data_IF_511526101127
#
_entry.id   IF_511526101127
#
_cell.length_a   1.000
_cell.length_b   1.000
_cell.length_c   1.000
_cell.angle_alpha   90.00
_cell.angle_beta   90.00
_cell.angle_gamma   90.00
#
_symmetry.space_group_name_H-M   'P 1'
#
loop_
_entity.id
_entity.type
_entity.pdbx_description
1 polymer ?
#
# COMPACT_ATOMS: atom_id res chain seq x y z
N UNK A 1 2.64 -6.56 -1.23
CA UNK A 1 2.20 -5.41 -0.45
C UNK A 1 0.84 -5.20 0.02
N UNK A 2 0.19 -5.82 0.70
CA UNK A 2 -1.66 -6.01 0.92
C UNK A 2 -1.88 -5.02 0.90
N UNK A 3 -3.24 -4.05 0.82
CA UNK A 3 -3.68 -3.14 0.28
C UNK A 3 -4.02 -2.92 1.99
N UNK A 4 -4.14 -3.66 2.55
CA UNK A 4 -4.43 -3.38 4.62
C UNK A 4 -3.19 -2.57 4.94
N UNK A 5 -1.70 -2.63 4.13
CA UNK A 5 -0.92 -2.13 4.92
C UNK A 5 -0.73 -0.91 4.30
N UNK A 6 -1.15 -0.93 3.00
CA UNK A 6 -0.63 0.59 2.35
C UNK A 6 -1.66 1.79 3.06
N UNK A 7 -2.98 0.90 3.10
CA UNK A 7 -4.10 2.14 3.42
C UNK A 7 -3.65 2.80 5.30
N UNK A 8 -3.23 1.79 6.02
CA UNK A 8 -2.59 1.99 7.29
C UNK A 8 -1.77 3.27 6.84
N UNK A 9 -0.63 2.78 5.97
CA UNK A 9 0.39 3.52 6.01
C UNK A 9 -0.08 5.35 5.32
N UNK A 10 -0.97 5.05 4.66
CA UNK A 10 -1.78 6.48 3.94
C UNK A 10 -2.12 7.08 4.84
N UNK A 11 -3.04 6.38 5.77
CA UNK A 11 -3.98 6.88 7.01
C UNK A 11 -3.18 7.59 8.19
N UNK A 12 -2.36 6.83 8.42
CA UNK A 12 -1.37 7.57 9.02
C UNK A 12 -0.36 8.68 8.87
N UNK A 13 0.26 8.91 7.85
CA UNK A 13 0.71 9.70 7.64
C UNK A 13 0.12 11.18 7.06
N UNK A 14 -1.56 10.92 6.72
CA UNK A 14 -2.73 11.93 7.00
C UNK A 14 -2.93 12.43 7.88
N UNK A 15 -2.87 11.75 8.78
CA UNK A 15 -3.23 11.96 10.24
C UNK A 15 -2.06 12.76 10.35
N UNK A 16 -0.99 12.69 10.71
CA UNK A 16 -0.09 13.13 11.01
C UNK A 16 0.36 14.63 10.77
N UNK A 17 -0.13 14.70 9.21
CA UNK A 17 -0.19 16.03 8.27
C UNK A 17 -0.92 17.01 9.00
N UNK A 18 -2.23 16.48 9.00
CA UNK A 18 -3.00 17.27 9.84
C UNK A 18 -2.96 17.73 11.04
N UNK A 19 -2.52 16.44 11.87
CA UNK A 19 -2.20 17.19 13.20
C UNK A 19 -0.80 17.79 13.42
N UNK A 20 -0.26 18.08 12.22
CA UNK A 20 1.09 19.41 12.72
C UNK A 20 0.93 20.36 12.29
N UNK A 21 -0.12 20.23 11.16
CA UNK A 21 -0.67 21.54 10.99
C UNK A 21 -1.96 22.67 11.66
N UNK A 22 -2.61 21.55 12.28
CA UNK A 22 -3.74 21.94 13.43
C UNK A 22 -2.67 22.25 15.10
N UNK A 23 -1.55 21.77 15.18
CA UNK A 23 -1.24 22.26 16.16
C UNK A 23 0.10 22.69 15.81
N UNK A 24 0.33 23.67 14.57
CA UNK A 24 1.64 24.78 14.17
C UNK A 24 3.07 23.83 14.49
N UNK A 25 3.04 23.25 14.72
CA UNK A 25 4.32 22.08 14.70
C UNK A 25 5.01 22.28 13.80
N UNK A 26 6.42 22.88 14.04
CA UNK A 26 7.57 23.40 13.12
C UNK A 26 9.20 22.46 13.00
N UNK A 27 9.62 22.31 14.51
CA UNK A 27 10.36 22.18 14.87
C UNK A 27 10.43 20.27 14.38
N UNK A 28 11.29 19.59 14.33
CA UNK A 28 12.02 18.27 13.90
C UNK A 28 11.33 17.22 15.18
N UNK A 29 11.62 17.86 16.33
CA UNK A 29 11.43 16.51 17.99
C UNK A 29 9.80 16.52 17.71
N UNK A 30 9.54 17.65 17.92
CA UNK A 30 7.49 17.61 17.71
C UNK A 30 6.87 16.91 16.73
N UNK A 31 7.40 17.02 15.49
CA UNK A 31 7.50 16.24 14.28
C UNK A 31 7.57 14.94 14.54
N UNK A 32 8.51 14.20 15.04
CA UNK A 32 8.72 13.12 15.05
C UNK A 32 7.55 12.53 16.62
N UNK A 33 7.88 12.87 17.41
CA UNK A 33 6.62 12.80 18.39
C UNK A 33 5.19 12.83 18.39
N UNK A 34 4.72 13.76 17.49
CA UNK A 34 3.50 13.47 16.86
C UNK A 34 3.36 11.92 15.87
N UNK A 35 3.99 12.21 14.96
CA UNK A 35 4.29 10.81 13.82
C UNK A 35 4.15 9.90 14.94
N UNK A 36 4.91 9.15 15.69
CA UNK A 36 4.68 8.18 16.39
C UNK A 36 3.69 8.01 17.25
N UNK A 37 3.16 9.45 18.21
CA UNK A 37 1.77 8.99 18.55
C UNK A 37 0.72 9.04 17.71
N UNK A 38 0.41 9.39 16.64
CA UNK A 38 -0.68 8.96 15.28
C UNK A 38 -0.82 7.66 15.19
N UNK A 39 0.97 6.92 14.76
CA UNK A 39 0.97 5.39 14.24
C UNK A 39 0.74 4.88 15.55
N UNK A 40 1.12 5.37 16.87
CA UNK A 40 0.46 4.34 18.48
C UNK A 40 -1.59 4.39 18.36
N UNK A 41 -1.68 5.35 17.96
CA UNK A 41 -3.37 5.53 17.56
C UNK A 41 -3.97 4.36 16.32
N UNK A 42 -3.06 4.64 15.54
CA UNK A 42 -3.71 3.74 14.29
C UNK A 42 -3.25 1.98 14.80
N UNK A 43 -2.45 1.61 14.84
CA UNK A 43 -2.19 0.33 15.54
C UNK A 43 -3.03 -0.05 16.29
N UNK A 44 -3.57 0.88 17.77
CA UNK A 44 -4.42 0.81 18.60
C UNK A 44 -5.56 -0.02 17.61
N UNK A 45 -5.72 1.31 16.87
CA UNK A 45 -7.49 1.12 16.31
C UNK A 45 -7.68 -0.26 15.45
N UNK A 46 -6.28 -0.40 14.63
CA UNK A 46 -5.94 -2.11 13.93
C UNK A 46 -6.47 -2.83 15.11
N UNK A 47 -5.61 -3.28 15.86
CA UNK A 47 -5.70 -4.23 16.88
C UNK A 47 -7.29 -3.98 17.79
N UNK A 48 -8.05 -3.64 17.99
CA UNK A 48 -9.21 -2.89 18.56
C UNK A 48 -10.39 -3.47 17.66
N UNK A 49 -10.13 -3.35 16.16
CA UNK A 49 -11.06 -4.10 15.34
C UNK A 49 -10.71 -5.62 14.74
N UNK A 50 -9.88 -6.22 15.77
CA UNK A 50 -9.50 -7.20 14.95
C UNK A 50 -8.41 -7.53 14.12
N UNK A 51 -7.92 -6.58 13.59
CA UNK A 51 -7.06 -6.22 12.41
C UNK A 51 -5.62 -6.96 13.18
N UNK A 52 -4.76 -7.26 11.87
CA UNK A 52 -3.12 -7.27 12.20
C UNK A 52 -2.33 -6.30 11.87
N UNK A 53 -1.93 -5.61 13.24
CA UNK A 53 -0.71 -4.38 13.45
C UNK A 53 0.08 -4.54 11.76
N UNK A 54 0.29 -3.18 10.98
CA UNK A 54 1.54 -3.76 10.28
C UNK A 54 2.57 -4.28 9.98
N UNK A 55 3.44 -4.00 11.33
CA UNK A 55 4.15 -5.07 11.39
C UNK A 55 4.39 -6.52 12.17
N UNK A 56 3.07 -7.02 11.85
CA UNK A 56 3.23 -8.46 12.40
C UNK A 56 2.71 -9.10 10.81
N UNK A 57 2.18 -8.27 9.71
CA UNK A 57 1.94 -8.96 8.41
C UNK A 57 3.26 -9.07 8.00
N UNK A 58 2.85 -10.72 7.52
CA UNK A 58 4.07 -11.46 6.78
C UNK A 58 4.40 -10.94 5.44
N UNK A 59 5.78 -10.62 5.43
CA UNK A 59 6.95 -10.46 4.13
C UNK A 59 6.10 -10.74 2.63
N UNK A 60 5.83 -9.93 1.61
CA UNK A 60 5.17 -10.60 0.53
C UNK A 60 6.08 -11.52 -0.04
N UNK A 61 5.62 -12.34 -0.86
CA UNK A 61 6.61 -12.77 -1.88
C UNK A 61 7.68 -12.43 -2.89
N UNK A 62 9.09 -13.13 -2.58
CA UNK A 62 9.78 -12.86 -3.38
C UNK A 62 9.53 -12.68 -4.86
N UNK A 63 10.11 -11.20 -5.48
CA UNK A 63 9.45 -10.83 -6.69
C UNK A 63 10.08 -11.83 -7.95
N UNK A 64 11.17 -12.40 -7.83
CA UNK A 64 11.36 -13.40 -8.52
C UNK A 64 10.78 -14.54 -8.57
N UNK A 65 9.89 -14.77 -7.75
CA UNK A 65 8.93 -16.16 -7.44
C UNK A 65 7.39 -15.72 -8.40
N UNK A 66 7.19 -14.36 -8.04
CA UNK A 66 5.83 -13.75 -8.90
C UNK A 66 6.35 -14.10 -10.42
N UNK A 67 7.17 -13.41 -10.67
CA UNK A 67 7.75 -13.59 -12.12
C UNK A 67 7.70 -14.46 -12.77
N UNK A 68 8.11 -15.65 -11.84
CA UNK A 68 8.29 -16.81 -12.83
C UNK A 68 6.91 -17.29 -12.91
N UNK A 69 6.21 -17.30 -12.05
CA UNK A 69 4.76 -17.81 -12.05
C UNK A 69 4.13 -16.96 -13.10
N UNK A 70 4.14 -15.81 -12.97
CA UNK A 70 3.30 -14.51 -14.39
C UNK A 70 3.30 -14.98 -15.43
N UNK A 71 4.81 -15.49 -15.78
CA UNK A 71 5.34 -15.95 -16.97
C UNK A 71 4.49 -17.13 -17.63
N UNK A 72 4.22 -18.31 -16.50
CA UNK A 72 3.87 -19.40 -16.78
C UNK A 72 2.38 -19.68 -16.87
N UNK A 73 1.76 -18.69 -16.12
CA UNK A 73 0.37 -18.15 -15.94
C UNK A 73 -0.30 -17.95 -17.62
N UNK A 74 -0.96 -18.65 -17.88
CA UNK A 74 -2.16 -18.46 -19.51
C UNK A 74 -2.58 -17.16 -18.96
N UNK A 75 -2.41 -16.59 -19.87
CA UNK A 75 -3.35 -15.23 -19.86
C UNK A 75 -5.04 -15.96 -19.52
N UNK A 76 -5.87 -14.94 -18.83
CA UNK A 76 -7.09 -14.89 -18.45
C UNK A 76 -7.91 -14.40 -19.39
N UNK A 77 -7.51 -14.05 -19.91
CA UNK A 77 -8.45 -13.02 -21.11
C UNK A 77 -7.77 -14.10 -22.71
N UNK A 78 -9.00 -14.99 -23.06
CA UNK A 78 -8.59 -15.54 -24.21
C UNK A 78 -9.68 -14.27 -25.20
N UNK A 79 -9.15 -13.39 -26.15
CA UNK A 79 -9.87 -12.48 -26.61
C UNK A 79 -10.51 -13.53 -28.09
N UNK A 80 -11.61 -13.62 -28.48
CA UNK A 80 -12.02 -14.23 -30.33
C UNK A 80 -11.16 -13.29 -31.06
N UNK A 81 -11.26 -13.53 -32.06
CA UNK A 81 -10.30 -13.27 -33.30
C UNK A 81 -11.61 -11.50 -33.60
N UNK A 82 -12.07 -11.61 -33.27
CA UNK A 82 -13.18 -10.30 -33.32
C UNK A 82 -12.15 -9.16 -32.84
N UNK A 83 -12.30 -9.44 -31.93
CA UNK A 83 -11.65 -8.63 -30.46
C UNK A 83 -10.37 -8.08 -30.62
N UNK A 84 -9.43 -8.73 -31.12
CA UNK A 84 -8.25 -8.81 -31.24
C UNK A 84 -7.76 -7.16 -32.11
N UNK A 85 -8.57 -6.39 -33.36
CA UNK A 85 -8.36 -5.37 -33.67
C UNK A 85 -8.21 -4.13 -32.41
N UNK A 86 -8.46 -4.05 -31.33
CA UNK A 86 -9.06 -3.32 -30.61
C UNK A 86 -7.66 -2.59 -29.62
N UNK A 87 -6.69 -3.44 -29.27
CA UNK A 87 -5.39 -3.00 -28.49
C UNK A 87 -4.74 -1.87 -29.08
N UNK A 88 -4.08 -1.27 -28.65
CA UNK A 88 -3.70 -0.41 -28.85
C UNK A 88 -2.12 -0.44 -28.81
N UNK A 89 -1.40 -0.89 -29.93
CA UNK A 89 -0.21 -1.41 -30.27
C UNK A 89 0.93 -0.64 -29.31
N UNK A 90 1.46 -1.41 -28.29
CA UNK A 90 2.55 -0.82 -27.67
C UNK A 90 3.20 -0.28 -27.94
N UNK A 91 3.77 1.02 -27.57
CA UNK A 91 5.01 1.77 -28.44
C UNK A 91 6.36 1.77 -27.56
N UNK A 92 6.97 0.33 -27.71
CA UNK A 92 7.98 0.39 -26.76
C UNK A 92 8.83 -0.81 -27.64
N UNK A 93 9.57 -0.60 -28.91
CA UNK A 93 10.77 -0.44 -29.12
C UNK A 93 11.61 0.60 -28.94
#
# INVERSE_FOLDING_TARGET
MDRTELAANQFRMTQTREKLKREGIKNQRDAIEAHETVGKEVRAAIAKIGGTPPENIPPAEHIKKVEKRLKKAKPKLLLDDKDAGLLPQNPLT
#
